data_IF_102111994483
#
_entry.id   IF_102111994483
#
_cell.length_a   1.000
_cell.length_b   1.000
_cell.length_c   1.000
_cell.angle_alpha   90.00
_cell.angle_beta   90.00
_cell.angle_gamma   90.00
#
_symmetry.space_group_name_H-M   'P 1'
#
loop_
_entity.id
_entity.type
_entity.pdbx_description
1 polymer ?
#
# COMPACT_ATOMS: atom_id res chain seq x y z
N UNK A 1 7.68 10.46 7.84
CA UNK A 1 7.12 9.71 8.95
C UNK A 1 5.60 9.59 8.81
N UNK A 2 4.90 10.70 9.02
CA UNK A 2 3.45 10.72 8.92
C UNK A 2 3.00 10.46 7.48
N UNK A 3 3.86 10.79 6.54
CA UNK A 3 3.55 10.59 5.13
C UNK A 3 3.72 9.13 4.72
N UNK A 4 4.95 8.64 4.83
CA UNK A 4 5.25 7.25 4.48
C UNK A 4 4.30 6.29 5.19
N UNK A 5 3.98 6.60 6.44
CA UNK A 5 3.08 5.77 7.23
C UNK A 5 1.65 5.85 6.70
N UNK A 6 1.21 7.07 6.40
CA UNK A 6 -0.14 7.28 5.87
C UNK A 6 -0.35 6.49 4.59
N UNK A 7 0.54 6.69 3.62
CA UNK A 7 0.44 5.99 2.34
C UNK A 7 0.35 4.48 2.55
N UNK A 8 1.29 3.94 3.31
CA UNK A 8 1.32 2.51 3.58
C UNK A 8 0.01 2.05 4.23
N UNK A 9 -0.43 2.78 5.26
CA UNK A 9 -1.65 2.44 5.96
C UNK A 9 -2.83 2.40 5.00
N UNK A 10 -2.72 3.13 3.90
CA UNK A 10 -3.78 3.17 2.89
C UNK A 10 -3.56 2.10 1.82
N UNK A 11 -2.29 1.73 1.62
CA UNK A 11 -1.94 0.72 0.63
C UNK A 11 -2.03 -0.68 1.23
N UNK A 12 -2.34 -0.75 2.52
CA UNK A 12 -2.46 -2.03 3.21
C UNK A 12 -3.90 -2.30 3.62
N UNK A 13 -4.68 -1.23 3.77
CA UNK A 13 -6.08 -1.36 4.15
C UNK A 13 -7.00 -0.77 3.09
N UNK A 14 -6.57 0.36 2.51
CA UNK A 14 -7.36 1.02 1.47
C UNK A 14 -6.87 0.62 0.08
N UNK A 15 -6.43 -0.62 -0.06
CA UNK A 15 -5.92 -1.13 -1.33
C UNK A 15 -6.16 -2.64 -1.45
N UNK A 16 -6.04 -3.15 -2.67
CA UNK A 16 -6.23 -4.58 -2.92
C UNK A 16 -5.19 -5.10 -3.88
N UNK A 17 -5.40 -6.31 -4.39
CA UNK A 17 -4.49 -6.93 -5.33
C UNK A 17 -3.09 -7.05 -4.73
N UNK A 18 -2.96 -7.91 -3.73
CA UNK A 18 -1.68 -8.12 -3.06
C UNK A 18 -0.80 -9.08 -3.86
N UNK A 19 0.45 -8.69 -4.06
CA UNK A 19 1.40 -9.51 -4.82
C UNK A 19 2.80 -9.41 -4.22
N UNK A 20 3.75 -10.11 -4.85
CA UNK A 20 5.13 -10.10 -4.38
C UNK A 20 5.55 -8.71 -3.93
N UNK A 21 6.61 -8.63 -3.12
CA UNK A 21 7.13 -7.36 -2.61
C UNK A 21 7.78 -6.52 -3.70
N UNK A 22 7.24 -6.60 -4.90
CA UNK A 22 7.77 -5.85 -6.03
C UNK A 22 6.68 -5.59 -7.07
N UNK A 23 5.64 -4.86 -6.67
CA UNK A 23 4.54 -4.53 -7.56
C UNK A 23 3.38 -3.91 -6.80
N UNK A 24 2.50 -4.76 -6.27
CA UNK A 24 1.35 -4.31 -5.52
C UNK A 24 0.70 -3.10 -6.19
N UNK A 25 -0.19 -3.36 -7.15
CA UNK A 25 -0.88 -2.30 -7.86
C UNK A 25 -1.59 -1.36 -6.90
N UNK A 26 -1.54 -0.07 -7.20
CA UNK A 26 -2.18 0.94 -6.36
C UNK A 26 -3.51 1.39 -6.97
N UNK A 27 -4.36 2.00 -6.15
CA UNK A 27 -5.66 2.47 -6.60
C UNK A 27 -6.00 3.83 -5.98
#
# INVERSE_FOLDING_TARGET
>A
IAILNKLCEYNVFHNKTFELPRARVNT
#
